data_IF_191857983512
#
_entry.id   IF_191857983512
#
_cell.length_a   1.000
_cell.length_b   1.000
_cell.length_c   1.000
_cell.angle_alpha   90.00
_cell.angle_beta   90.00
_cell.angle_gamma   90.00
#
_symmetry.space_group_name_H-M   'P 1'
#
loop_
_entity.id
_entity.type
_entity.pdbx_description
1 polymer ?
#
# COMPACT_ATOMS: atom_id res chain seq x y z
N UNK A 1 9.93 -2.58 15.02
CA UNK A 1 9.10 -4.16 15.38
C UNK A 1 8.53 -4.18 15.94
N UNK A 2 6.85 -4.21 16.49
CA UNK A 2 5.89 -4.23 17.52
C UNK A 2 6.68 -4.98 18.33
N UNK A 3 6.18 -4.67 19.39
CA UNK A 3 6.66 -5.50 21.20
C UNK A 3 5.40 -6.54 21.09
N UNK A 4 5.76 -7.28 21.62
CA UNK A 4 4.70 -8.85 22.65
C UNK A 4 4.13 -8.21 23.22
N UNK A 5 4.03 -6.91 23.75
CA UNK A 5 3.53 -6.23 24.82
C UNK A 5 2.21 -5.08 23.93
N UNK A 6 2.45 -5.09 22.44
CA UNK A 6 1.36 -4.18 21.84
C UNK A 6 0.55 -5.08 21.15
N UNK A 7 0.38 -6.34 21.07
CA UNK A 7 -0.19 -7.34 20.33
C UNK A 7 -1.39 -7.64 21.08
N UNK A 8 -2.82 -7.39 19.64
CA UNK A 8 -3.96 -8.10 20.54
C UNK A 8 -4.01 -9.37 20.12
N UNK A 9 -4.88 -10.26 21.23
CA UNK A 9 -5.17 -11.71 20.82
C UNK A 9 -6.19 -11.64 20.25
N UNK A 10 -7.31 -10.97 20.43
CA UNK A 10 -8.86 -10.85 20.22
C UNK A 10 -9.93 -9.85 20.93
N UNK A 11 -10.75 -9.23 20.59
CA UNK A 11 -11.69 -8.31 21.29
C UNK A 11 -11.31 -6.65 20.43
N UNK A 12 -12.64 -6.06 21.00
CA UNK A 12 -12.56 -4.78 20.41
C UNK A 12 -11.68 -3.75 20.71
N UNK A 13 -10.88 -2.79 19.90
CA UNK A 13 -10.19 -1.97 19.73
C UNK A 13 -10.39 -0.87 18.89
N UNK A 14 -9.61 0.25 19.44
CA UNK A 14 -9.86 1.70 18.29
C UNK A 14 -8.25 1.82 18.40
N UNK A 15 -8.11 2.44 17.27
CA UNK A 15 -6.88 2.98 16.76
C UNK A 15 -7.20 4.06 16.05
N UNK A 16 -6.14 5.21 16.14
CA UNK A 16 -5.89 6.75 15.03
C UNK A 16 -4.80 6.90 15.21
N UNK A 17 -4.60 7.10 14.25
CA UNK A 17 -3.76 8.16 13.51
C UNK A 17 -3.92 9.20 12.64
N UNK A 18 -2.58 10.31 12.50
CA UNK A 18 -2.96 11.18 11.56
C UNK A 18 -1.10 10.85 10.52
N UNK A 19 -2.10 11.19 9.27
CA UNK A 19 -0.67 11.27 8.24
C UNK A 19 -0.37 12.39 7.29
N UNK A 20 0.55 12.62 6.67
CA UNK A 20 0.49 13.99 6.05
C UNK A 20 1.82 13.99 5.15
N UNK A 21 1.03 13.98 3.88
CA UNK A 21 1.82 13.85 2.38
C UNK A 21 2.32 15.40 2.34
N UNK A 22 3.48 15.34 2.38
CA UNK A 22 3.96 16.82 1.66
C UNK A 22 3.31 17.42 0.17
N UNK A 23 3.27 18.74 -0.01
CA UNK A 23 2.61 19.51 -1.35
C UNK A 23 3.29 18.97 -2.80
N UNK A 24 4.42 18.48 -2.23
CA UNK A 24 5.68 17.90 -3.89
C UNK A 24 5.81 16.00 -3.71
N UNK A 25 4.96 15.53 -2.97
CA UNK A 25 4.92 14.03 -2.76
C UNK A 25 4.66 13.49 -3.98
N UNK A 26 5.83 12.19 -4.22
CA UNK A 26 5.40 11.48 -5.65
C UNK A 26 4.80 10.28 -5.47
N UNK A 27 3.51 9.58 -6.19
CA UNK A 27 3.10 8.74 -5.77
C UNK A 27 3.98 8.20 -6.62
N UNK A 28 4.74 6.80 -5.82
CA UNK A 28 5.25 5.69 -7.09
C UNK A 28 4.91 4.72 -7.32
N UNK A 29 3.94 4.97 -7.70
CA UNK A 29 2.99 3.64 -8.55
C UNK A 29 3.75 3.33 -9.92
N UNK A 30 3.97 1.98 -10.09
CA UNK A 30 3.75 0.30 -9.48
C UNK A 30 4.51 0.12 -8.03
N UNK A 31 5.17 1.39 -7.68
CA UNK A 31 6.00 0.46 -6.50
C UNK A 31 5.18 0.24 -5.53
N UNK A 32 5.34 -0.66 -4.45
CA UNK A 32 4.53 -1.02 -3.11
C UNK A 32 4.79 0.25 -2.21
N UNK A 33 4.10 1.24 -1.76
CA UNK A 33 5.08 1.68 -0.62
C UNK A 33 3.40 1.73 0.57
N UNK A 34 3.48 1.12 1.70
CA UNK A 34 3.17 0.48 2.37
C UNK A 34 2.95 1.87 3.57
N UNK A 35 1.92 2.35 4.06
CA UNK A 35 2.06 3.17 5.44
C UNK A 35 1.74 2.90 6.13
N UNK A 36 1.12 1.52 6.51
CA UNK A 36 0.64 1.20 7.90
C UNK A 36 0.31 -0.25 7.72
N UNK A 37 0.12 -0.71 8.34
CA UNK A 37 -0.68 -2.34 8.61
C UNK A 37 -0.63 -3.16 9.95
N UNK A 38 -1.79 -4.16 9.96
CA UNK A 38 -2.17 -5.06 10.82
C UNK A 38 -1.59 -5.92 10.35
N UNK A 39 -0.59 -6.16 11.36
CA UNK A 39 0.37 -7.94 10.63
C UNK A 39 -0.24 -8.95 12.14
N UNK A 40 -0.16 -10.10 11.54
CA UNK A 40 -0.19 -11.10 12.51
C UNK A 40 1.26 -12.03 12.82
N UNK A 41 1.01 -12.25 14.40
CA UNK A 41 2.17 -13.62 14.42
C UNK A 41 1.95 -14.53 13.95
N UNK A 42 2.90 -15.30 12.89
CA UNK A 42 3.01 -16.54 12.19
C UNK A 42 2.36 -16.38 11.22
N UNK A 43 2.08 -15.37 10.27
CA UNK A 43 0.97 -15.38 9.45
C UNK A 43 1.65 -13.49 8.56
N UNK A 44 0.86 -13.30 7.06
CA UNK A 44 0.96 -12.35 6.25
C UNK A 44 0.03 -11.49 7.01
N UNK A 45 0.34 -9.99 6.93
CA UNK A 45 -0.76 -8.87 7.34
C UNK A 45 -2.04 -9.10 6.90
N UNK A 46 -3.16 -8.78 7.82
CA UNK A 46 -4.83 -9.10 7.81
C UNK A 46 -5.04 -7.54 6.94
N UNK A 47 -4.64 -6.84 7.04
CA UNK A 47 -5.01 -4.96 6.84
C UNK A 47 -3.90 -4.57 6.20
N UNK A 48 -3.74 -4.00 5.23
CA UNK A 48 -2.46 -2.92 4.91
C UNK A 48 -3.17 -1.77 4.28
N UNK A 49 -2.41 -0.63 4.47
CA UNK A 49 -2.50 0.75 4.04
C UNK A 49 -1.55 1.09 3.11
N UNK A 50 -2.07 1.05 2.01
CA UNK A 50 -0.77 1.40 0.80
C UNK A 50 -1.48 2.45 -0.01
N UNK A 51 -0.09 3.31 -0.79
CA UNK A 51 -0.02 4.25 -1.56
C UNK A 51 -0.56 3.09 -2.93
N UNK A 52 -1.08 3.04 -3.68
CA UNK A 52 -1.35 2.61 -4.93
C UNK A 52 -1.69 3.92 -6.01
N UNK A 53 -2.05 3.56 -7.11
CA UNK A 53 -1.88 4.11 -8.45
C UNK A 53 -3.04 5.95 -8.65
N UNK A 54 -4.16 5.48 -7.87
CA UNK A 54 -5.52 6.44 -7.37
C UNK A 54 -4.84 7.24 -6.28
N UNK A 55 -4.42 6.60 -5.19
CA UNK A 55 -4.52 7.09 -3.99
C UNK A 55 -4.46 6.04 -2.75
N UNK A 56 -4.44 6.02 -1.60
CA UNK A 56 -4.37 5.68 -0.48
C UNK A 56 -5.85 4.31 -0.13
N UNK A 57 -5.00 3.34 -0.18
CA UNK A 57 -6.23 2.07 -0.16
C UNK A 57 -5.78 1.28 0.93
N UNK A 58 -6.70 0.86 1.69
CA UNK A 58 -7.29 -0.60 2.51
C UNK A 58 -7.06 -1.93 1.43
N UNK A 59 -6.28 -2.82 2.04
CA UNK A 59 -5.85 -3.90 1.26
C UNK A 59 -6.49 -5.00 2.78
N UNK A 60 -7.47 -6.10 2.22
CA UNK A 60 -7.82 -7.07 3.06
C UNK A 60 -6.86 -8.28 2.38
N UNK A 61 -6.44 -8.89 3.54
CA UNK A 61 -5.62 -10.59 2.67
C UNK A 61 -6.12 -11.25 4.02
N UNK A 62 -7.38 -12.25 3.96
CA UNK A 62 -7.47 -13.65 4.89
C UNK A 62 -7.98 -14.24 4.21
N UNK A 63 -7.27 -15.17 4.47
CA UNK A 63 -6.90 -16.55 3.44
C UNK A 63 -6.39 -15.99 2.01
N UNK A 64 -5.97 -17.10 1.11
CA UNK A 64 -5.39 -16.86 0.02
C UNK A 64 -6.19 -16.47 -1.22
N UNK A 65 -7.33 -16.56 -0.54
CA UNK A 65 -8.37 -16.12 -2.23
C UNK A 65 -8.86 -15.21 -1.52
N UNK A 66 -9.13 -14.48 -0.67
CA UNK A 66 -10.13 -13.62 -0.24
C UNK A 66 -8.87 -11.86 -0.04
N UNK A 67 -9.37 -11.33 -1.39
CA UNK A 67 -8.12 -10.44 -1.64
C UNK A 67 -9.24 -9.19 -2.03
N UNK A 68 -9.47 -8.21 -1.15
CA UNK A 68 -10.45 -6.85 -1.39
C UNK A 68 -9.49 -5.70 -0.85
N UNK A 69 -9.72 -4.77 -2.04
CA UNK A 69 -8.81 -3.59 -2.20
C UNK A 69 -9.99 -2.39 -2.44
N UNK A 70 -10.00 -1.30 -1.56
CA UNK A 70 -10.88 0.06 -1.62
C UNK A 70 -10.00 1.12 -1.61
N UNK A 71 -10.35 2.18 -2.48
CA UNK A 71 -10.00 3.32 -2.17
C UNK A 71 -10.60 4.05 -1.12
N UNK A 72 -9.62 4.53 -0.59
CA UNK A 72 -9.81 5.61 0.64
C UNK A 72 -10.10 7.12 0.59
N UNK A 73 -9.13 7.45 0.00
CA UNK A 73 -8.78 8.74 -0.51
C UNK A 73 -7.94 8.87 -1.30
N UNK A 74 -7.96 9.88 -2.82
CA UNK A 74 -7.14 10.29 -3.64
C UNK A 74 -6.04 10.50 -2.56
N UNK A 75 -5.26 10.29 -3.77
CA UNK A 75 -3.25 10.78 -3.39
C UNK A 75 -3.46 12.75 -3.09
N UNK A 76 -4.27 12.97 -4.56
CA UNK A 76 -4.24 14.37 -4.46
C UNK A 76 -5.22 15.53 -3.40
N UNK A 77 -6.25 14.77 -2.70
CA UNK A 77 -6.87 15.40 -1.77
C UNK A 77 -5.81 15.22 -0.38
N UNK A 78 -4.90 14.87 -0.42
CA UNK A 78 -3.83 14.59 0.51
C UNK A 78 -2.60 15.32 1.16
N UNK A 79 -2.34 15.81 -0.28
CA UNK A 79 -1.07 16.65 -0.65
C UNK A 79 -1.38 17.94 -0.01
N UNK A 80 -0.28 18.31 0.83
CA UNK A 80 0.12 19.14 1.89
C UNK A 80 -1.17 19.52 3.06
N UNK A 81 -1.72 18.61 3.80
CA UNK A 81 -3.08 18.07 4.49
C UNK A 81 -2.49 16.78 5.44
N UNK A 82 -3.17 17.10 6.70
CA UNK A 82 -3.37 16.08 7.53
C UNK A 82 -4.38 15.55 7.03
N UNK A 83 -4.55 13.94 7.24
CA UNK A 83 -5.44 13.05 6.78
C UNK A 83 -5.44 12.07 8.06
N UNK A 84 -6.86 12.45 8.63
CA UNK A 84 -6.87 11.57 10.00
C UNK A 84 -7.52 10.04 9.52
N UNK A 85 -7.33 8.96 10.50
CA UNK A 85 -7.43 7.60 9.97
C UNK A 85 -8.42 7.19 11.35
N UNK A 86 -9.38 7.13 11.86
CA UNK A 86 -10.03 6.39 12.46
C UNK A 86 -10.26 4.80 12.74
N UNK A 87 -10.16 3.78 13.25
CA UNK A 87 -10.31 2.66 13.43
C UNK A 87 -11.04 2.13 14.36
N UNK A 88 -12.23 1.35 14.27
CA UNK A 88 -12.90 0.73 15.23
C UNK A 88 -12.79 -1.57 14.36
N UNK A 89 -12.00 -2.17 15.55
CA UNK A 89 -11.77 -3.59 15.30
C UNK A 89 -11.94 -4.45 16.27
N UNK A 90 -12.87 -5.57 15.81
CA UNK A 90 -13.25 -6.71 16.61
C UNK A 90 -12.06 -7.68 15.80
N UNK A 91 -11.60 -8.05 16.45
CA UNK A 91 -10.27 -9.14 16.20
C UNK A 91 -10.55 -10.34 16.70
N UNK A 92 -11.26 -10.91 15.33
CA UNK A 92 -11.59 -12.49 15.98
C UNK A 92 -11.50 -13.32 14.69
N UNK A 93 -11.05 -14.76 14.78
CA UNK A 93 -11.29 -15.55 13.73
C UNK A 93 -12.65 -16.14 13.44
N UNK A 94 -13.92 -15.51 13.65
CA UNK A 94 -15.02 -15.58 13.77
C UNK A 94 -15.47 -15.11 13.11
N UNK A 95 -16.92 -15.36 12.48
CA UNK A 95 -17.95 -14.09 11.60
C UNK A 95 -18.79 -13.02 12.85
N UNK A 96 -17.76 -12.86 13.91
CA UNK A 96 -18.38 -11.47 14.81
C UNK A 96 -17.05 -10.78 14.71
N UNK A 97 -16.29 -11.09 13.79
CA UNK A 97 -15.18 -10.13 13.45
C UNK A 97 -15.87 -8.79 12.80
N UNK A 98 -14.80 -7.74 12.83
CA UNK A 98 -15.56 -6.39 12.34
C UNK A 98 -14.11 -5.20 12.16
N UNK A 99 -14.03 -4.75 10.86
CA UNK A 99 -13.24 -3.77 10.80
C UNK A 99 -14.12 -2.36 10.10
N UNK A 100 -13.92 -1.27 10.71
CA UNK A 100 -14.73 0.04 10.32
C UNK A 100 -13.86 0.98 10.24
N UNK A 101 -13.31 1.55 9.18
CA UNK A 101 -12.32 2.85 8.73
C UNK A 101 -13.10 4.16 8.71
N UNK A 102 -12.96 5.25 9.32
CA UNK A 102 -12.59 6.71 8.66
C UNK A 102 -11.98 7.24 8.21
N UNK A 103 -11.84 8.07 7.47
CA UNK A 103 -10.70 8.95 6.95
C UNK A 103 -11.50 10.41 7.22
N UNK A 104 -11.17 11.07 8.09
CA UNK A 104 -11.25 13.00 8.60
C UNK A 104 -12.83 12.47 8.53
N UNK A 105 -13.20 11.67 9.33
CA UNK A 105 -14.64 11.68 10.18
C UNK A 105 -15.99 11.02 8.76
N UNK A 106 -15.21 10.52 7.70
CA UNK A 106 -16.09 9.76 6.78
C UNK A 106 -15.99 8.03 6.76
N UNK A 107 -17.05 7.43 7.40
CA UNK A 107 -16.48 6.12 7.15
C UNK A 107 -16.62 5.63 5.58
N UNK A 108 -15.05 5.50 5.53
CA UNK A 108 -14.74 4.85 4.22
C UNK A 108 -14.36 3.39 4.17
N UNK A 109 -14.62 2.17 5.04
CA UNK A 109 -14.74 0.91 4.92
C UNK A 109 -15.53 0.58 6.10
N UNK A 110 -16.54 -0.51 5.87
CA UNK A 110 -16.76 -0.90 7.14
C UNK A 110 -17.28 -3.03 6.36
N UNK A 111 -16.27 -3.84 7.23
CA UNK A 111 -16.76 -5.25 7.10
C UNK A 111 -16.53 -6.15 8.03
N UNK A 112 -17.86 -7.07 7.81
CA UNK A 112 -18.34 -7.77 9.01
C UNK A 112 -17.44 -8.94 8.60
N UNK A 113 -17.11 -10.05 9.61
CA UNK A 113 -16.40 -11.12 9.27
C UNK A 113 -15.03 -11.76 10.10
N UNK A 114 -14.42 -12.45 9.80
CA UNK A 114 -13.01 -13.05 10.35
C UNK A 114 -11.92 -11.90 10.23
N UNK A 115 -11.29 -11.39 11.37
CA UNK A 115 -10.51 -10.29 10.94
C UNK A 115 -9.23 -10.74 10.97
N UNK A 116 -8.94 -11.88 11.72
CA UNK A 116 -7.36 -12.71 11.81
C UNK A 116 -7.55 -13.92 11.91
N UNK A 117 -6.32 -14.61 11.10
CA UNK A 117 -6.39 -15.72 11.05
C UNK A 117 -5.02 -16.47 11.71
N UNK A 118 -3.96 -15.99 12.14
CA UNK A 118 -3.06 -16.08 14.00
C UNK A 118 -3.36 -16.29 14.82
N UNK A 119 -2.36 -15.56 15.84
CA UNK A 119 -2.13 -15.95 16.87
C UNK A 119 -2.81 -14.91 17.70
N UNK A 120 -2.20 -13.19 17.36
CA UNK A 120 -2.25 -12.67 17.19
C UNK A 120 -2.35 -11.31 16.28
N UNK A 121 -2.86 -9.61 16.53
CA UNK A 121 -2.17 -9.08 15.46
C UNK A 121 -1.79 -7.61 15.77
N UNK A 122 -0.74 -7.46 15.34
CA UNK A 122 -0.45 -6.00 15.75
C UNK A 122 -0.15 -4.82 14.73
N UNK A 123 -0.24 -3.31 15.56
CA UNK A 123 -0.01 -2.52 14.27
C UNK A 123 1.25 -2.34 13.91
N UNK A 124 1.16 -1.50 12.98
CA UNK A 124 2.92 -0.99 12.37
C UNK A 124 2.46 0.11 11.84
N UNK A 125 3.28 1.17 11.79
CA UNK A 125 2.64 2.47 10.59
C UNK A 125 4.09 2.64 10.20
N UNK A 126 4.45 4.00 9.73
CA UNK A 126 5.80 3.99 8.88
C UNK A 126 5.36 3.43 7.37
N UNK A 127 6.99 3.75 6.90
CA UNK A 127 6.96 3.94 5.13
C UNK A 127 7.29 2.24 5.11
N UNK A 128 6.71 1.24 4.59
CA UNK A 128 7.32 0.16 3.63
C UNK A 128 7.33 -0.10 2.55
N UNK A 129 8.20 0.25 2.10
CA UNK A 129 8.40 0.07 0.69
C UNK A 129 8.90 -1.23 -0.04
N UNK A 130 8.49 -1.74 -1.17
CA UNK A 130 8.73 -2.85 -1.75
C UNK A 130 8.59 -2.57 -3.50
N UNK A 131 9.13 -3.66 -4.02
CA UNK A 131 8.74 -4.15 -5.29
C UNK A 131 9.49 -2.77 -6.77
N UNK A 132 10.59 -2.59 -5.82
CA UNK A 132 11.57 -1.54 -6.46
C UNK A 132 11.49 -1.87 -7.81
N UNK A 133 12.03 -2.94 -7.99
CA UNK A 133 12.08 -3.31 -9.94
C UNK A 133 10.74 -3.38 -10.78
N UNK A 134 9.46 -3.48 -9.68
CA UNK A 134 8.45 -3.23 -10.67
C UNK A 134 8.45 -1.70 -11.24
N UNK A 135 8.74 -0.66 -9.87
CA UNK A 135 9.14 0.78 -10.37
C UNK A 135 9.97 1.18 -11.69
N UNK A 136 11.51 0.17 -11.33
CA UNK A 136 12.44 0.55 -12.04
C UNK A 136 11.58 0.49 -13.93
N UNK A 137 11.39 -1.09 -14.27
CA UNK A 137 10.72 -1.76 -15.01
C UNK A 137 9.58 -0.85 -15.97
N UNK A 138 8.72 -0.25 -14.81
CA UNK A 138 7.49 0.80 -15.56
C UNK A 138 8.20 1.78 -15.91
N UNK A 139 9.10 2.73 -15.61
CA UNK A 139 9.82 3.61 -15.86
C UNK A 139 10.59 3.17 -17.06
N UNK A 140 11.52 2.37 -16.97
CA UNK A 140 12.08 1.71 -18.32
C UNK A 140 11.19 1.94 -19.80
N UNK A 141 9.75 1.04 -19.38
CA UNK A 141 8.76 1.14 -20.39
C UNK A 141 8.29 2.36 -21.01
N UNK A 142 8.57 3.26 -20.13
CA UNK A 142 7.76 4.36 -20.13
C UNK A 142 8.84 5.21 -21.51
N UNK A 143 10.10 5.16 -21.10
CA UNK A 143 11.35 5.66 -21.53
C UNK A 143 11.62 4.39 -23.16
N UNK A 144 10.80 3.29 -22.88
CA UNK A 144 11.41 2.65 -23.88
C UNK A 144 10.50 3.05 -24.81
N UNK A 145 9.00 3.47 -24.71
CA UNK A 145 8.11 3.71 -25.30
C UNK A 145 8.25 4.95 -26.67
N UNK A 146 9.19 6.19 -25.77
CA UNK A 146 9.52 6.97 -26.09
C UNK A 146 10.42 6.75 -27.77
N UNK A 147 11.38 5.41 -27.08
CA UNK A 147 12.23 5.34 -28.20
C UNK A 147 12.11 4.74 -29.32
N UNK A 148 10.62 3.42 -29.17
CA UNK A 148 10.30 3.09 -30.17
C UNK A 148 9.38 3.77 -31.37
N UNK A 149 9.07 4.99 -30.36
CA UNK A 149 8.21 5.93 -31.70
C UNK A 149 9.37 6.61 -32.60
N UNK A 150 10.46 6.59 -32.15
CA UNK A 150 11.54 7.47 -32.84
C UNK A 150 12.34 6.37 -33.85
N UNK A 151 12.37 4.72 -33.58
CA UNK A 151 13.14 4.25 -34.35
C UNK A 151 11.94 3.16 -35.04
N UNK A 152 12.63 2.38 -36.14
CA UNK A 152 12.29 1.32 -36.88
C UNK A 152 12.68 0.41 -35.92
N UNK A 153 11.77 -0.44 -35.37
CA UNK A 153 11.94 -2.16 -34.36
C UNK A 153 11.68 -2.56 -34.91
N UNK A 154 12.33 -4.17 -34.92
CA UNK A 154 11.56 -5.52 -35.49
C UNK A 154 10.41 -5.85 -34.61
N UNK A 155 9.41 -6.46 -35.60
CA UNK A 155 8.05 -6.75 -34.82
C UNK A 155 7.92 -7.47 -33.41
N UNK A 156 9.26 -8.68 -33.77
CA UNK A 156 9.25 -9.30 -31.78
C UNK A 156 9.57 -8.64 -30.89
N UNK A 157 10.11 -7.26 -30.94
CA UNK A 157 9.72 -6.65 -29.52
C UNK A 157 8.73 -5.69 -29.53
N UNK A 158 7.98 -5.60 -30.59
CA UNK A 158 6.59 -4.84 -30.03
C UNK A 158 5.43 -5.82 -29.66
N UNK A 159 5.85 -7.11 -29.49
CA UNK A 159 4.80 -8.19 -29.29
C UNK A 159 5.28 -8.46 -27.24
N UNK A 160 6.53 -8.14 -27.16
CA UNK A 160 6.92 -8.51 -25.60
C UNK A 160 6.40 -7.37 -24.97
N UNK A 161 6.81 -5.63 -25.91
CA UNK A 161 5.99 -4.65 -25.25
C UNK A 161 4.68 -4.76 -25.09
N UNK A 162 3.94 -5.07 -26.20
CA UNK A 162 2.44 -5.30 -25.91
C UNK A 162 1.92 -5.98 -24.72
N UNK A 163 2.40 -7.22 -24.38
CA UNK A 163 2.26 -7.91 -23.28
C UNK A 163 2.45 -8.08 -21.84
N UNK A 164 4.19 -6.63 -21.81
CA UNK A 164 3.99 -6.21 -21.37
C UNK A 164 3.47 -4.88 -20.17
N UNK A 165 2.75 -4.51 -21.89
CA UNK A 165 2.13 -3.35 -20.89
C UNK A 165 0.36 -3.81 -20.28
N UNK A 166 0.11 -4.99 -20.99
CA UNK A 166 -1.35 -5.16 -20.34
C UNK A 166 -1.24 -5.84 -19.08
N UNK A 167 -0.16 -6.77 -18.66
CA UNK A 167 -0.24 -7.35 -17.18
C UNK A 167 0.57 -6.22 -16.33
N UNK A 168 0.88 -4.84 -16.57
CA UNK A 168 1.36 -3.84 -15.62
C UNK A 168 2.19 -4.58 -14.62
N UNK A 169 2.72 -5.61 -14.69
CA UNK A 169 3.94 -6.89 -13.79
C UNK A 169 4.86 -7.74 -14.89
N UNK A 170 6.19 -7.39 -14.63
CA UNK A 170 7.01 -8.04 -15.90
C UNK A 170 7.48 -9.01 -14.74
N UNK A 171 7.87 -10.27 -15.33
CA UNK A 171 8.29 -11.35 -14.64
C UNK A 171 9.54 -10.94 -14.73
N UNK A 172 10.36 -10.84 -13.07
CA UNK A 172 11.62 -10.93 -12.81
C UNK A 172 12.49 -11.02 -14.09
N UNK A 173 12.38 -12.19 -14.78
CA UNK A 173 13.45 -13.07 -15.90
C UNK A 173 13.19 -12.36 -16.92
N UNK A 174 12.32 -11.85 -17.23
CA UNK A 174 11.72 -11.12 -18.93
C UNK A 174 12.70 -9.41 -18.88
N UNK A 175 12.62 -9.44 -17.09
CA UNK A 175 12.76 -8.12 -17.37
C UNK A 175 14.05 -7.84 -17.12
N UNK A 176 14.90 -8.81 -16.99
CA UNK A 176 16.35 -8.93 -16.57
C UNK A 176 16.61 -8.71 -18.30
N UNK A 177 16.59 -9.40 -19.43
CA UNK A 177 16.71 -9.79 -20.36
C UNK A 177 16.50 -8.39 -21.49
N UNK A 178 15.52 -7.67 -21.37
CA UNK A 178 15.05 -6.85 -21.61
C UNK A 178 15.62 -5.61 -21.43
N UNK A 179 16.48 -5.50 -20.14
CA UNK A 179 17.31 -4.46 -19.38
C UNK A 179 18.23 -4.17 -19.89
N UNK A 180 18.89 -5.69 -20.34
CA UNK A 180 20.65 -5.82 -20.62
C UNK A 180 20.86 -5.44 -21.91
N UNK A 181 19.45 -5.97 -22.97
CA UNK A 181 19.71 -5.59 -24.38
C UNK A 181 19.26 -3.90 -24.50
N UNK A 182 18.61 -3.07 -23.68
CA UNK A 182 18.37 -1.84 -24.36
C UNK A 182 18.96 -1.10 -22.82
N UNK A 183 20.19 -1.54 -22.26
CA UNK A 183 21.16 -0.71 -21.10
C UNK A 183 21.33 0.50 -21.48
N UNK A 184 22.07 0.82 -22.71
CA UNK A 184 22.55 1.73 -23.37
C UNK A 184 21.41 2.58 -23.84
N UNK A 185 20.51 2.56 -23.67
CA UNK A 185 19.61 3.63 -23.88
C UNK A 185 18.57 4.46 -22.84
N UNK A 186 18.94 3.83 -21.53
CA UNK A 186 18.13 4.00 -20.29
C UNK A 186 19.11 5.41 -19.89
N UNK A 187 18.33 6.59 -19.07
CA UNK A 187 19.14 7.39 -18.11
C UNK A 187 19.26 6.44 -16.62
N UNK A 188 20.20 6.78 -16.10
CA UNK A 188 19.59 6.53 -14.99
C UNK A 188 18.35 6.90 -14.20
N UNK A 189 18.11 6.04 -13.43
CA UNK A 189 16.00 5.91 -13.07
C UNK A 189 16.61 6.60 -11.59
N UNK A 190 16.36 7.72 -11.22
CA UNK A 190 15.92 8.16 -9.36
C UNK A 190 14.78 7.20 -9.55
N UNK A 191 15.38 6.81 -8.11
CA UNK A 191 13.98 6.62 -7.28
C UNK A 191 13.77 7.91 -6.59
N UNK A 192 12.74 8.61 -6.41
CA UNK A 192 12.35 9.66 -5.64
C UNK A 192 12.01 8.98 -4.55
N UNK A 193 12.30 10.20 -3.26
CA UNK A 193 12.56 10.11 -1.99
C UNK A 193 10.79 10.24 -1.10
N UNK A 194 10.35 9.15 -1.18
CA UNK A 194 9.02 9.34 0.00
C UNK A 194 9.34 9.74 1.26
N UNK A 195 8.82 10.88 1.65
CA UNK A 195 8.50 11.47 2.76
C UNK A 195 7.03 11.71 3.59
N UNK A 196 6.87 11.02 4.51
CA UNK A 196 5.80 10.85 5.21
C UNK A 196 5.79 11.18 6.34
N UNK A 197 4.48 12.04 7.12
CA UNK A 197 4.50 12.33 8.46
C UNK A 197 3.43 11.43 9.21
N UNK A 198 3.68 11.02 10.37
CA UNK A 198 2.75 10.44 10.97
C UNK A 198 2.74 11.24 12.19
N UNK A 199 1.32 11.39 13.02
CA UNK A 199 1.22 12.11 14.11
C UNK A 199 0.08 11.03 15.29
N UNK A 200 -0.10 11.67 16.15
CA UNK A 200 -1.42 10.86 16.82
C UNK A 200 -1.97 9.03 16.49
N UNK A 201 -0.52 8.31 16.56
CA UNK A 201 -0.92 7.34 16.47
C UNK A 201 -0.99 6.89 18.01
N UNK A 202 -2.12 6.43 18.13
CA UNK A 202 -2.72 6.05 19.49
C UNK A 202 -3.50 4.39 19.06
N UNK A 203 -3.75 3.57 20.12
CA UNK A 203 -4.64 2.31 20.95
C UNK A 203 -5.29 2.40 22.07
N UNK A 204 -6.77 1.91 21.90
CA UNK A 204 -7.66 1.86 23.21
C UNK A 204 -8.18 1.32 22.93
N UNK A 205 -9.41 1.10 23.76
CA UNK A 205 -10.59 0.54 24.35
C UNK A 205 -11.59 1.16 23.91
N UNK A 206 -11.55 2.09 23.60
CA UNK A 206 -13.00 2.78 23.70
C UNK A 206 -12.31 4.50 22.56
N UNK A 207 -13.49 5.07 21.71
CA UNK A 207 -13.01 6.03 20.86
C UNK A 207 -12.57 6.91 21.29
N UNK A 208 -12.94 7.18 22.70
CA UNK A 208 -12.46 8.84 23.49
C UNK A 208 -11.09 8.30 24.15
N UNK A 209 -10.64 7.09 24.29
CA UNK A 209 -9.11 6.89 24.11
C UNK A 209 -8.29 7.28 23.36
N UNK A 210 -8.47 7.32 21.76
CA UNK A 210 -7.79 7.55 20.81
C UNK A 210 -8.11 8.97 20.16
N UNK A 211 -9.32 9.48 20.51
CA UNK A 211 -9.47 11.50 19.54
C UNK A 211 -8.98 11.78 21.04
N UNK A 212 -8.84 12.94 20.78
CA UNK A 212 -7.98 14.25 21.57
C UNK A 212 -9.25 15.19 20.88
N UNK A 213 -10.10 15.60 22.08
CA UNK A 213 -11.11 17.14 21.24
C UNK A 213 -10.53 17.77 22.11
N UNK A 214 -10.28 18.96 21.04
CA UNK A 214 -9.72 20.08 21.11
C UNK A 214 -10.44 20.75 21.60
#
# INVERSE_FOLDING_TARGET
AGSNKDSMKNGKFWFAWSLYLPKDHINLFPLKNALGQFHQRGGSPVFMFEERDEGYKIVRTIGDDDYDDKLLIKTNDMLGKWTDVLINANWSKKEDGFFKLWINDELKYDYKGPTMTGKNVYQKYGVYRTGLTRYINYKNIENLDKFLKNEKFENSYTKIFSNLKKDKYISHNNSIEIFEKCKKYYDEIIIPTTVVYFDEVRKGKSKKSVIQYN
#
